data_IF_337275181528
#
_entry.id   IF_337275181528
#
_cell.length_a   1.000
_cell.length_b   1.000
_cell.length_c   1.000
_cell.angle_alpha   90.00
_cell.angle_beta   90.00
_cell.angle_gamma   90.00
#
_symmetry.space_group_name_H-M   'P 1'
#
loop_
_entity.id
_entity.type
_entity.pdbx_description
1 polymer ?
#
# COMPACT_ATOMS: atom_id res chain seq x y z
N UNK A 1 -20.88 10.30 -37.50
CA UNK A 1 -20.27 11.69 -37.56
C UNK A 1 -19.83 11.37 -35.84
N UNK A 2 -18.03 11.40 -35.83
CA UNK A 2 -18.10 11.88 -34.29
C UNK A 2 -18.21 12.82 -33.77
N UNK A 3 -18.37 12.96 -32.55
CA UNK A 3 -18.61 14.30 -31.61
C UNK A 3 -17.16 14.75 -31.28
N UNK A 4 -17.20 15.81 -31.98
CA UNK A 4 -15.88 17.25 -31.54
C UNK A 4 -15.09 16.82 -29.86
N UNK A 5 -16.03 16.45 -29.43
CA UNK A 5 -15.45 15.86 -27.66
C UNK A 5 -14.65 14.92 -27.89
N UNK A 6 -15.40 14.11 -28.63
CA UNK A 6 -14.16 12.83 -28.99
C UNK A 6 -13.06 13.03 -29.84
N UNK A 7 -12.81 13.62 -31.05
CA UNK A 7 -12.13 13.97 -31.46
C UNK A 7 -10.95 14.79 -30.65
N UNK A 8 -11.60 15.29 -29.77
CA UNK A 8 -10.70 16.41 -29.30
C UNK A 8 -10.05 15.73 -27.75
N UNK A 9 -10.66 14.36 -27.13
CA UNK A 9 -10.02 13.30 -26.03
C UNK A 9 -9.09 12.37 -27.23
N UNK A 10 -9.44 11.82 -28.65
CA UNK A 10 -8.61 11.21 -29.12
C UNK A 10 -7.05 11.57 -29.40
N UNK A 11 -7.18 13.37 -29.47
CA UNK A 11 -6.20 14.06 -29.83
C UNK A 11 -5.27 14.33 -28.47
N UNK A 12 -6.29 14.48 -27.42
CA UNK A 12 -5.38 14.48 -26.51
C UNK A 12 -4.84 13.10 -25.58
N UNK A 13 -5.25 12.43 -25.89
CA UNK A 13 -4.69 11.14 -25.76
C UNK A 13 -3.53 10.84 -26.70
N UNK A 14 -3.33 11.07 -27.93
CA UNK A 14 -2.32 11.10 -28.84
C UNK A 14 -1.45 11.69 -28.16
N UNK A 15 -1.46 13.26 -27.86
CA UNK A 15 -0.54 13.81 -26.86
C UNK A 15 -0.15 13.49 -25.40
N UNK A 16 -0.86 12.55 -24.87
CA UNK A 16 -0.24 12.40 -23.59
C UNK A 16 -1.11 13.11 -22.23
N UNK A 17 -2.22 14.45 -23.19
CA UNK A 17 -2.32 15.44 -21.96
C UNK A 17 -4.11 15.05 -21.50
N UNK A 18 -4.03 14.12 -21.71
CA UNK A 18 -5.63 13.20 -20.76
C UNK A 18 -5.33 12.74 -19.70
N UNK A 19 -6.63 13.10 -18.78
CA UNK A 19 -6.55 12.70 -17.57
C UNK A 19 -6.09 11.03 -17.09
N UNK A 20 -5.95 10.68 -16.26
CA UNK A 20 -5.55 9.19 -16.47
C UNK A 20 -7.01 8.38 -16.54
N UNK A 21 -7.73 8.88 -15.70
CA UNK A 21 -8.92 8.41 -15.47
C UNK A 21 -9.61 8.28 -17.45
N UNK A 22 -10.05 9.65 -17.99
CA UNK A 22 -10.28 9.38 -19.49
C UNK A 22 -9.08 8.82 -20.58
N UNK A 23 -7.86 8.86 -19.93
CA UNK A 23 -7.44 7.95 -20.94
C UNK A 23 -8.08 6.33 -20.83
N UNK A 24 -7.74 5.88 -19.39
CA UNK A 24 -8.37 4.54 -19.65
C UNK A 24 -9.67 4.19 -20.12
N UNK A 25 -10.40 5.03 -20.52
CA UNK A 25 -12.25 5.43 -20.93
C UNK A 25 -11.97 5.16 -22.16
N UNK A 26 -10.92 5.73 -23.19
CA UNK A 26 -10.45 5.57 -24.37
C UNK A 26 -9.54 4.59 -24.78
N UNK A 27 -8.99 4.36 -24.31
CA UNK A 27 -7.96 2.81 -24.77
C UNK A 27 -9.06 1.69 -23.87
N UNK A 28 -9.98 1.45 -23.55
CA UNK A 28 -11.21 0.87 -23.34
C UNK A 28 -11.80 0.64 -24.31
N UNK A 29 -12.28 1.92 -25.20
CA UNK A 29 -13.33 2.45 -26.29
C UNK A 29 -12.52 1.82 -27.54
N UNK A 30 -11.37 2.09 -27.37
CA UNK A 30 -10.53 1.99 -29.06
C UNK A 30 -10.27 1.19 -29.74
N UNK A 31 -10.25 -0.29 -28.94
CA UNK A 31 -10.78 -1.47 -29.82
C UNK A 31 -11.89 -1.66 -30.78
N UNK A 32 -13.05 -0.93 -30.14
CA UNK A 32 -14.25 -1.52 -30.95
C UNK A 32 -14.48 -0.09 -31.84
N UNK A 33 -13.64 0.65 -32.34
CA UNK A 33 -13.79 2.08 -32.49
C UNK A 33 -12.56 1.81 -34.02
N UNK A 34 -13.08 1.47 -35.53
CA UNK A 34 -12.10 1.31 -36.46
C UNK A 34 -11.80 2.78 -36.65
N UNK A 35 -12.31 3.64 -37.01
CA UNK A 35 -12.13 4.86 -37.23
C UNK A 35 -11.26 5.33 -36.37
N UNK A 36 -11.66 5.29 -35.21
CA UNK A 36 -10.55 5.44 -33.89
C UNK A 36 -9.50 5.11 -34.14
N UNK A 37 -8.93 4.01 -34.25
CA UNK A 37 -7.68 3.57 -34.17
C UNK A 37 -7.04 3.92 -35.44
N UNK A 38 -7.79 3.99 -36.60
CA UNK A 38 -7.10 4.61 -38.26
C UNK A 38 -7.17 6.21 -37.30
N UNK A 39 -7.62 7.26 -37.00
CA UNK A 39 -7.15 8.78 -36.52
C UNK A 39 -6.13 8.49 -35.44
N UNK A 40 -5.74 7.68 -34.85
CA UNK A 40 -4.85 7.68 -33.79
C UNK A 40 -3.89 7.15 -34.29
N UNK A 41 -3.60 6.59 -35.40
CA UNK A 41 -2.58 5.96 -35.76
C UNK A 41 -2.09 7.26 -36.89
N UNK A 42 -3.03 7.82 -38.12
CA UNK A 42 -2.32 8.98 -38.35
C UNK A 42 -1.92 10.02 -37.38
N UNK A 43 -2.72 11.08 -36.67
CA UNK A 43 -1.88 11.47 -35.90
C UNK A 43 -0.90 11.15 -35.14
N UNK A 44 -0.42 9.94 -35.02
CA UNK A 44 1.07 9.30 -34.37
C UNK A 44 2.14 9.35 -35.82
N UNK A 45 1.17 9.15 -36.56
CA UNK A 45 2.65 9.38 -37.83
C UNK A 45 2.65 10.71 -38.02
N UNK A 46 1.87 11.57 -38.44
CA UNK A 46 1.69 12.99 -38.31
C UNK A 46 3.06 13.30 -37.14
N UNK A 47 2.66 13.17 -36.22
CA UNK A 47 3.24 13.42 -35.14
C UNK A 47 4.91 13.07 -35.50
N UNK A 48 5.36 12.14 -35.88
CA UNK A 48 6.49 11.72 -36.27
C UNK A 48 7.03 12.08 -37.70
N UNK A 49 5.99 12.53 -38.53
CA UNK A 49 6.57 13.34 -39.80
C UNK A 49 7.24 14.69 -39.36
N UNK A 50 6.19 15.44 -38.41
CA UNK A 50 6.54 16.78 -37.68
C UNK A 50 7.74 16.85 -36.90
N UNK A 51 8.43 15.66 -36.24
CA UNK A 51 9.25 15.59 -35.40
C UNK A 51 10.86 15.36 -36.34
N UNK A 52 10.78 14.77 -37.71
CA UNK A 52 11.44 14.72 -38.57
C UNK A 52 12.10 15.27 -39.43
N UNK A 53 10.72 16.81 -39.81
CA UNK A 53 11.32 18.05 -40.13
C UNK A 53 11.45 19.28 -39.23
N UNK A 54 11.44 18.84 -37.99
CA UNK A 54 11.76 20.29 -36.91
C UNK A 54 12.96 20.47 -37.69
N UNK A 55 13.57 21.85 -37.67
CA UNK A 55 14.43 22.68 -37.57
C UNK A 55 14.94 22.68 -36.10
N UNK A 56 16.19 22.00 -36.37
CA UNK A 56 16.92 22.07 -34.99
C UNK A 56 17.70 23.42 -34.42
N UNK A 57 16.74 23.95 -33.73
CA UNK A 57 17.22 24.76 -32.80
C UNK A 57 18.51 24.54 -31.89
N UNK A 58 19.45 25.56 -32.54
CA UNK A 58 20.56 26.01 -31.81
C UNK A 58 20.29 26.89 -30.72
N UNK A 59 21.07 26.17 -29.51
CA UNK A 59 21.39 26.61 -28.27
C UNK A 59 22.50 27.47 -27.88
N UNK A 60 23.01 28.34 -27.31
CA UNK A 60 24.25 29.12 -26.94
C UNK A 60 25.18 28.56 -25.93
N UNK A 61 24.80 27.77 -25.54
CA UNK A 61 25.67 26.93 -24.17
C UNK A 61 25.48 25.69 -24.70
N UNK A 62 26.72 24.69 -24.53
CA UNK A 62 26.96 23.76 -25.19
C UNK A 62 26.23 22.65 -24.36
N UNK A 63 26.24 21.51 -24.77
CA UNK A 63 25.46 20.19 -24.33
C UNK A 63 25.77 20.06 -23.53
N UNK A 64 27.30 19.48 -22.60
CA UNK A 64 27.22 18.98 -21.56
C UNK A 64 26.88 20.23 -20.66
N UNK A 65 27.33 21.65 -20.50
CA UNK A 65 26.55 22.52 -20.03
C UNK A 65 24.83 21.93 -18.91
N UNK A 66 24.34 21.78 -20.41
CA UNK A 66 22.70 21.60 -19.60
C UNK A 66 22.71 20.29 -18.90
N UNK A 67 23.57 19.65 -19.67
CA UNK A 67 23.30 17.74 -19.08
C UNK A 67 23.94 18.30 -17.08
N UNK A 68 24.70 18.91 -16.65
CA UNK A 68 25.42 19.21 -15.84
C UNK A 68 24.53 19.29 -14.40
N UNK A 69 23.62 20.78 -15.40
CA UNK A 69 22.23 21.29 -14.53
C UNK A 69 21.52 20.42 -13.92
N UNK A 70 20.96 19.31 -15.23
CA UNK A 70 19.77 18.36 -15.28
C UNK A 70 20.75 17.17 -13.99
N UNK A 71 21.96 16.78 -14.35
CA UNK A 71 22.45 16.12 -13.08
C UNK A 71 22.20 16.57 -11.82
N UNK A 72 22.78 18.05 -11.59
CA UNK A 72 22.79 18.31 -10.00
C UNK A 72 21.22 18.61 -9.63
N UNK A 73 19.96 18.64 -10.67
CA UNK A 73 19.21 18.97 -9.64
C UNK A 73 18.34 17.27 -9.44
N UNK A 74 18.45 16.38 -10.86
CA UNK A 74 18.15 14.96 -9.85
C UNK A 74 19.25 15.19 -8.54
N UNK A 75 20.39 15.05 -8.99
CA UNK A 75 21.07 14.71 -7.69
C UNK A 75 20.53 15.07 -6.48
N UNK A 76 19.88 16.64 -6.26
CA UNK A 76 19.68 17.67 -5.37
C UNK A 76 18.52 17.06 -5.16
N UNK A 77 17.21 16.46 -5.40
CA UNK A 77 16.42 16.25 -5.32
C UNK A 77 15.92 14.81 -5.24
N UNK A 78 17.04 13.69 -4.97
CA UNK A 78 17.30 12.17 -4.43
C UNK A 78 17.19 12.45 -3.11
N UNK A 79 16.58 11.93 -1.84
CA UNK A 79 16.14 11.66 -1.42
C UNK A 79 17.35 11.45 -0.54
N UNK A 80 18.19 12.04 0.24
CA UNK A 80 19.47 11.74 0.94
C UNK A 80 18.61 11.01 2.06
N UNK A 81 19.11 9.31 1.76
CA UNK A 81 18.63 8.24 2.75
C UNK A 81 19.08 8.82 4.51
N UNK A 82 18.23 8.81 5.55
CA UNK A 82 18.01 9.03 6.68
C UNK A 82 19.69 8.28 6.77
N UNK A 83 20.40 8.95 7.84
CA UNK A 83 21.94 8.49 8.12
C UNK A 83 21.14 7.49 9.34
N UNK A 84 21.23 6.13 9.00
CA UNK A 84 20.39 5.96 9.97
C UNK A 84 21.50 5.34 11.41
N UNK A 85 21.22 5.64 12.33
CA UNK A 85 22.27 5.96 13.24
C UNK A 85 22.54 4.64 13.83
N UNK A 86 24.02 4.67 13.36
CA UNK A 86 24.64 3.58 13.71
C UNK A 86 24.16 3.01 15.46
N UNK A 87 24.32 4.05 16.13
CA UNK A 87 23.50 3.66 17.51
C UNK A 87 22.54 3.19 18.15
N UNK A 88 21.61 2.50 16.76
CA UNK A 88 20.46 1.95 17.42
C UNK A 88 20.76 0.16 16.70
N UNK A 89 21.58 0.39 16.11
CA UNK A 89 21.46 -0.59 15.33
C UNK A 89 21.78 -2.58 16.12
N UNK A 90 22.39 -2.42 17.20
CA UNK A 90 22.80 -3.12 18.04
C UNK A 90 21.30 -3.42 18.99
N UNK A 91 20.46 -2.15 19.46
CA UNK A 91 19.50 -2.53 20.24
C UNK A 91 18.21 -3.12 20.03
N UNK A 92 18.23 -3.36 18.56
CA UNK A 92 17.59 -3.99 17.40
C UNK A 92 17.30 -5.59 18.01
N UNK A 93 18.81 -6.26 18.30
CA UNK A 93 18.91 -7.09 18.57
C UNK A 93 18.21 -7.49 19.81
N UNK A 94 18.47 -6.76 20.88
CA UNK A 94 17.79 -7.13 21.89
C UNK A 94 16.05 -7.09 22.11
N UNK A 95 15.31 -6.77 21.12
CA UNK A 95 14.02 -6.62 20.81
C UNK A 95 13.35 -8.01 21.06
N UNK A 96 14.12 -9.11 20.28
CA UNK A 96 13.20 -10.49 20.34
C UNK A 96 13.60 -11.03 22.00
N UNK A 97 14.65 -10.59 22.64
CA UNK A 97 15.01 -11.00 24.18
C UNK A 97 14.24 -10.27 24.98
N UNK A 98 13.73 -9.15 24.40
CA UNK A 98 12.68 -8.27 25.87
C UNK A 98 11.24 -9.09 25.37
N UNK A 99 11.47 -9.55 24.41
CA UNK A 99 9.50 -10.44 23.80
C UNK A 99 9.59 -11.40 24.57
N UNK A 100 10.67 -12.18 24.66
CA UNK A 100 10.64 -13.52 25.32
C UNK A 100 10.47 -13.77 27.13
N UNK A 101 11.04 -12.72 27.73
CA UNK A 101 11.18 -11.87 28.63
C UNK A 101 9.90 -11.10 28.95
N UNK A 102 9.46 -10.65 28.38
CA UNK A 102 7.58 -10.42 28.62
C UNK A 102 6.67 -11.95 28.46
N UNK A 103 7.09 -12.53 27.96
CA UNK A 103 6.31 -13.89 28.20
C UNK A 103 6.74 -14.57 28.90
N UNK A 104 7.46 -14.72 29.44
CA UNK A 104 8.33 -15.62 30.81
C UNK A 104 7.60 -15.08 31.93
N UNK A 105 7.73 -13.92 31.75
CA UNK A 105 6.71 -13.37 32.93
C UNK A 105 5.37 -13.63 32.83
N UNK A 106 4.89 -13.06 31.90
CA UNK A 106 3.09 -13.95 31.93
C UNK A 106 2.98 -14.96 32.36
N UNK A 107 3.74 -15.97 31.92
CA UNK A 107 3.19 -17.22 32.31
C UNK A 107 4.01 -18.04 33.60
N UNK A 108 4.97 -17.23 34.14
CA UNK A 108 5.45 -17.06 35.37
C UNK A 108 4.35 -16.81 36.33
N UNK A 109 3.93 -15.91 36.43
CA UNK A 109 2.74 -14.75 37.36
C UNK A 109 1.30 -15.76 36.97
N UNK A 110 1.18 -16.48 35.90
CA UNK A 110 -0.09 -17.21 36.02
C UNK A 110 0.36 -18.64 36.50
N UNK A 111 1.36 -19.71 36.61
CA UNK A 111 1.91 -20.83 37.24
C UNK A 111 2.12 -20.83 38.54
N UNK A 112 2.48 -19.55 39.32
CA UNK A 112 2.31 -19.32 40.86
C UNK A 112 0.67 -19.98 41.28
N UNK A 113 0.76 -20.77 42.42
CA UNK A 113 -0.38 -21.17 43.01
C UNK A 113 -1.00 -20.02 43.94
N UNK A 114 -1.97 -19.35 43.42
CA UNK A 114 -2.15 -18.47 44.54
C UNK A 114 -2.29 -19.16 45.93
N UNK A 115 -1.72 -19.28 46.66
CA UNK A 115 -1.90 -19.81 48.29
C UNK A 115 -2.66 -18.20 48.89
N UNK A 116 -3.55 -18.16 48.65
CA UNK A 116 -4.08 -17.16 49.44
C UNK A 116 -4.41 -17.89 51.07
N UNK A 117 -2.99 -17.54 51.95
CA UNK A 117 -3.43 -17.89 53.50
C UNK A 117 -4.57 -17.17 54.30
N UNK A 118 -5.76 -17.46 53.89
CA UNK A 118 -6.65 -16.65 55.43
C UNK A 118 -5.97 -17.27 56.59
N UNK A 119 -6.25 -16.57 57.27
CA UNK A 119 -5.77 -17.30 58.87
C UNK A 119 -7.26 -17.81 59.13
N UNK A 120 -7.52 -19.28 59.17
CA UNK A 120 -8.57 -20.19 59.97
C UNK A 120 -9.31 -21.05 58.54
N UNK A 121 -8.66 -22.44 58.72
CA UNK A 121 -9.35 -23.30 57.46
C UNK A 121 -9.05 -23.60 56.41
N UNK A 122 -8.57 -24.73 56.10
CA UNK A 122 -8.47 -25.46 55.12
C UNK A 122 -9.42 -25.33 54.37
N UNK A 123 -9.21 -25.19 52.89
CA UNK A 123 -10.60 -25.24 51.87
C UNK A 123 -9.85 -25.66 50.71
N UNK A 124 -10.62 -26.97 50.52
CA UNK A 124 -9.70 -27.44 48.88
C UNK A 124 -10.82 -27.33 48.04
N UNK A 125 -10.72 -26.10 47.34
CA UNK A 125 -11.19 -26.02 45.94
C UNK A 125 -11.60 -27.04 45.10
N UNK A 126 -12.60 -27.69 44.81
CA UNK A 126 -13.29 -28.95 44.06
C UNK A 126 -13.20 -28.40 42.78
N UNK A 127 -12.61 -28.74 41.80
CA UNK A 127 -12.99 -28.64 40.55
C UNK A 127 -14.92 -28.27 40.32
N UNK A 128 -15.02 -27.30 39.86
CA UNK A 128 -16.12 -27.42 39.30
C UNK A 128 -16.75 -27.15 37.50
N UNK A 129 -17.72 -28.14 37.58
CA UNK A 129 -17.78 -28.58 36.16
C UNK A 129 -18.97 -28.21 35.79
N UNK A 130 -19.56 -27.54 34.74
CA UNK A 130 -20.53 -26.93 34.97
C UNK A 130 -21.38 -27.58 33.33
N UNK A 131 -22.35 -28.23 33.31
CA UNK A 131 -23.17 -28.72 32.39
C UNK A 131 -24.36 -28.16 32.12
N UNK A 132 -24.43 -27.40 30.62
CA UNK A 132 -25.86 -26.95 30.52
C UNK A 132 -26.74 -27.61 29.32
N UNK A 133 -28.15 -28.00 30.17
CA UNK A 133 -29.24 -28.13 29.01
C UNK A 133 -30.00 -27.36 28.68
N UNK A 134 -30.25 -27.06 27.54
CA UNK A 134 -31.35 -26.59 26.63
C UNK A 134 -32.28 -27.53 26.67
N UNK A 135 -33.50 -26.93 26.80
CA UNK A 135 -34.98 -27.38 25.60
C UNK A 135 -35.77 -26.79 25.00
N UNK A 136 -35.62 -27.36 23.57
CA UNK A 136 -35.85 -26.54 22.54
C UNK A 136 -37.57 -26.77 22.60
N UNK A 137 -38.26 -27.11 23.27
CA UNK A 137 -39.27 -26.97 23.61
C UNK A 137 -40.11 -25.29 24.04
N UNK A 138 -39.43 -25.10 24.90
CA UNK A 138 -40.05 -23.93 26.22
C UNK A 138 -38.76 -22.94 26.18
N UNK A 139 -37.95 -23.11 24.98
CA UNK A 139 -36.89 -21.74 24.92
C UNK A 139 -36.15 -21.15 25.95
N UNK A 140 -35.90 -22.21 27.34
CA UNK A 140 -35.75 -21.87 28.63
C UNK A 140 -34.23 -22.41 28.28
N UNK A 141 -33.12 -21.76 28.91
CA UNK A 141 -31.84 -22.37 29.08
C UNK A 141 -31.34 -22.76 30.74
N UNK A 142 -31.15 -23.17 31.30
CA UNK A 142 -30.98 -23.02 32.75
C UNK A 142 -29.65 -23.81 33.13
N UNK A 143 -28.91 -22.86 33.65
CA UNK A 143 -27.33 -23.15 34.38
C UNK A 143 -27.58 -23.36 35.87
N UNK A 144 -27.03 -24.83 35.89
CA UNK A 144 -26.47 -25.58 37.09
C UNK A 144 -25.00 -25.27 37.34
N UNK A 145 -24.72 -24.65 38.80
CA UNK A 145 -23.73 -24.63 39.19
C UNK A 145 -23.43 -25.62 40.20
N UNK A 146 -22.37 -26.60 40.85
CA UNK A 146 -22.28 -27.38 41.68
C UNK A 146 -20.87 -27.50 42.21
#
# INVERSE_FOLDING_TARGET
MKNTEQLLDLQAYVDGELPEERRRQVEAALPADLDAQELVTGLRQLGTLIRAYEPTATVPASREFYWSQIRRQIDAEQPKAPAASAALGWLRWLIPAMGVAAVAVVVSTQQAPREITLAGGDVTVVDVSSTVFRSESDGVTVHWIQ
#
